data_IF_532566913732
#
_entry.id   IF_532566913732
#
_cell.length_a   1.000
_cell.length_b   1.000
_cell.length_c   1.000
_cell.angle_alpha   90.00
_cell.angle_beta   90.00
_cell.angle_gamma   90.00
#
_symmetry.space_group_name_H-M   'P 1'
#
loop_
_entity.id
_entity.type
_entity.pdbx_description
1 polymer ?
#
# COMPACT_ATOMS: atom_id res chain seq x y z
N UNK A 1 -10.20 18.74 -14.19
CA UNK A 1 -10.80 17.77 -12.87
C UNK A 1 -11.18 18.47 -11.63
N UNK A 2 -12.43 19.17 -11.55
CA UNK A 2 -12.64 20.01 -10.33
C UNK A 2 -12.84 19.16 -9.23
N UNK A 3 -12.51 18.05 -9.09
CA UNK A 3 -12.19 17.51 -7.57
C UNK A 3 -10.90 16.98 -7.47
N UNK A 4 -10.32 16.93 -5.81
CA UNK A 4 -9.47 16.87 -5.32
C UNK A 4 -9.19 14.92 -5.74
N UNK A 5 -8.43 14.09 -5.32
CA UNK A 5 -8.00 12.92 -4.96
C UNK A 5 -7.67 13.13 -3.57
N UNK A 6 -7.97 12.16 -2.74
CA UNK A 6 -7.82 11.81 -1.41
C UNK A 6 -7.39 10.98 -0.88
N UNK A 7 -6.51 10.53 0.16
CA UNK A 7 -6.75 9.88 0.82
C UNK A 7 -7.33 9.96 2.10
N UNK A 8 -7.74 8.92 2.95
CA UNK A 8 -8.17 8.70 4.35
C UNK A 8 -7.41 8.91 5.44
N UNK A 9 -7.30 8.52 6.51
CA UNK A 9 -7.12 8.35 7.84
C UNK A 9 -8.09 8.23 8.74
N UNK A 10 -8.28 7.01 9.26
CA UNK A 10 -9.04 6.39 9.62
C UNK A 10 -8.11 6.16 11.41
N UNK A 11 -9.09 6.71 12.06
CA UNK A 11 -8.77 6.86 14.15
C UNK A 11 -10.01 6.06 14.61
N UNK A 12 -10.00 4.91 14.94
CA UNK A 12 -10.78 4.15 16.15
C UNK A 12 -10.14 3.22 16.82
N UNK A 13 -10.45 3.02 18.19
CA UNK A 13 -10.57 2.48 19.05
C UNK A 13 -8.69 2.35 19.53
N UNK A 14 -8.06 3.55 19.09
CA UNK A 14 -7.24 4.27 19.27
C UNK A 14 -5.44 3.66 18.51
N UNK A 15 -6.24 2.82 17.44
CA UNK A 15 -5.58 2.34 15.82
C UNK A 15 -5.92 3.75 14.92
N UNK A 16 -4.77 4.29 14.11
CA UNK A 16 -4.42 4.48 12.88
C UNK A 16 -4.40 3.66 11.81
N UNK A 17 -5.42 3.86 10.64
CA UNK A 17 -5.39 3.06 9.47
C UNK A 17 -5.44 4.22 8.34
N UNK A 18 -3.83 4.17 7.46
CA UNK A 18 -4.18 5.46 6.55
C UNK A 18 -4.48 4.00 5.42
N UNK A 19 -5.23 4.89 4.38
CA UNK A 19 -6.16 4.31 2.82
C UNK A 19 -5.59 5.57 2.08
N UNK A 20 -4.42 5.11 0.89
CA UNK A 20 -4.27 6.23 0.04
C UNK A 20 -4.82 6.51 -0.67
N UNK A 21 -6.04 5.71 -1.37
CA UNK A 21 -6.55 6.21 -2.74
C UNK A 21 -5.68 5.96 -3.77
N UNK A 22 -6.24 6.27 -4.88
CA UNK A 22 -5.33 6.20 -5.74
C UNK A 22 -4.51 7.75 -5.97
N UNK A 23 -2.82 7.29 -5.73
CA UNK A 23 -2.35 8.60 -5.85
C UNK A 23 -0.89 8.29 -6.70
N UNK A 24 -0.40 9.60 -6.73
CA UNK A 24 1.46 9.07 -7.10
C UNK A 24 2.27 10.16 -6.26
N UNK A 25 3.57 9.95 -6.18
CA UNK A 25 4.00 10.47 -5.16
C UNK A 25 4.52 11.84 -4.89
N UNK A 26 4.24 12.28 -3.51
CA UNK A 26 4.19 13.94 -3.48
C UNK A 26 4.42 14.00 -1.51
N UNK A 27 4.93 15.55 -1.68
CA UNK A 27 5.37 15.68 0.05
C UNK A 27 4.33 15.44 0.48
N UNK A 28 2.91 14.80 0.33
CA UNK A 28 1.49 14.88 1.02
C UNK A 28 2.08 13.44 2.38
N UNK A 29 3.28 12.41 1.79
CA UNK A 29 3.53 11.32 2.27
C UNK A 29 4.69 11.96 3.34
N UNK A 30 5.01 12.75 3.21
CA UNK A 30 5.85 13.33 4.66
C UNK A 30 4.96 13.95 5.61
N UNK A 31 4.07 14.86 5.30
CA UNK A 31 3.06 15.88 5.74
C UNK A 31 2.13 14.80 6.54
N UNK A 32 1.66 13.47 5.62
CA UNK A 32 1.08 12.68 6.82
C UNK A 32 1.79 11.53 7.94
N UNK A 33 3.23 11.49 7.69
CA UNK A 33 3.82 11.51 8.59
C UNK A 33 4.01 11.59 9.76
N UNK A 34 4.07 13.41 9.42
CA UNK A 34 4.65 14.29 10.61
C UNK A 34 3.29 14.32 11.50
N UNK A 35 1.56 14.63 10.50
CA UNK A 35 0.77 14.88 11.54
C UNK A 35 0.52 13.46 12.15
N UNK A 36 0.94 11.99 11.66
CA UNK A 36 0.06 10.96 11.93
C UNK A 36 1.52 10.04 12.80
N UNK A 37 2.23 10.02 13.48
CA UNK A 37 3.61 9.93 13.57
C UNK A 37 3.66 8.22 13.95
N UNK A 38 2.43 7.88 13.86
CA UNK A 38 2.12 6.20 14.41
C UNK A 38 0.63 5.67 13.58
N UNK A 39 1.46 5.08 12.64
CA UNK A 39 0.05 3.81 11.69
C UNK A 39 0.31 2.60 11.71
N UNK A 40 -0.51 2.17 12.42
CA UNK A 40 -0.91 0.48 12.51
C UNK A 40 -1.26 -0.16 11.21
N UNK A 41 -1.83 0.39 10.44
CA UNK A 41 -1.87 -0.30 8.89
C UNK A 41 -1.89 1.06 8.14
N UNK A 42 -1.60 0.61 6.78
CA UNK A 42 -1.44 1.50 5.73
C UNK A 42 -1.74 0.48 4.51
N UNK A 43 -2.67 1.04 4.31
CA UNK A 43 -3.60 0.55 2.58
C UNK A 43 -3.26 1.49 1.78
N UNK A 44 -1.89 0.47 0.50
CA UNK A 44 -1.04 1.38 -0.08
C UNK A 44 -1.40 0.81 -1.26
N UNK A 45 -1.75 2.00 -2.15
CA UNK A 45 -2.14 1.49 -3.95
C UNK A 45 -1.02 1.20 -4.91
N UNK A 46 -0.96 0.18 -5.13
CA UNK A 46 0.05 -0.54 -6.11
C UNK A 46 0.12 -1.17 -7.31
N UNK A 47 -1.08 -1.10 -8.14
CA UNK A 47 -1.30 -2.05 -9.18
C UNK A 47 -0.91 -1.28 -10.29
N UNK A 48 -1.48 0.08 -10.81
CA UNK A 48 -1.96 1.07 -12.21
C UNK A 48 -0.62 1.77 -12.40
N UNK A 49 1.08 1.40 -11.96
CA UNK A 49 1.62 2.29 -12.48
C UNK A 49 2.17 2.08 -13.78
N UNK A 50 2.42 2.75 -14.94
CA UNK A 50 3.43 3.14 -16.27
C UNK A 50 3.87 3.95 -16.30
N UNK A 51 5.22 3.57 -17.29
CA UNK A 51 5.99 4.26 -17.78
C UNK A 51 5.27 6.00 -18.65
N UNK A 52 3.95 5.42 -18.99
CA UNK A 52 2.92 5.84 -20.13
C UNK A 52 2.29 7.22 -19.33
N UNK A 53 2.26 6.69 -17.67
CA UNK A 53 1.17 8.03 -16.74
C UNK A 53 2.35 7.87 -15.76
N UNK A 54 3.84 8.05 -15.45
CA UNK A 54 4.11 8.08 -14.38
C UNK A 54 3.89 9.17 -12.89
N UNK A 55 3.21 10.24 -13.49
CA UNK A 55 2.11 11.30 -12.38
C UNK A 55 1.14 11.07 -12.03
N UNK A 56 0.62 9.56 -12.39
CA UNK A 56 -0.62 9.23 -11.74
C UNK A 56 -0.95 8.13 -10.43
N UNK A 57 0.04 7.27 -10.52
CA UNK A 57 -0.06 6.22 -9.67
C UNK A 57 1.78 5.87 -9.30
N UNK A 58 1.52 5.40 -8.39
CA UNK A 58 2.96 5.04 -7.57
C UNK A 58 4.03 3.97 -8.14
N UNK A 59 4.87 4.55 -8.86
CA UNK A 59 6.22 4.13 -9.62
C UNK A 59 6.79 2.71 -8.49
N UNK A 60 7.23 2.13 -8.41
CA UNK A 60 8.13 0.54 -7.74
C UNK A 60 8.84 1.61 -6.49
N UNK A 61 9.74 2.36 -6.97
CA UNK A 61 10.61 3.14 -6.43
C UNK A 61 9.95 4.38 -5.91
N UNK A 62 9.08 4.77 -5.83
CA UNK A 62 8.01 5.93 -5.53
C UNK A 62 6.94 4.94 -3.85
N UNK A 63 7.12 3.97 -4.43
CA UNK A 63 6.26 2.84 -3.68
C UNK A 63 6.84 2.82 -1.96
N UNK A 64 8.18 2.55 -2.82
CA UNK A 64 9.28 2.49 -1.27
C UNK A 64 9.39 3.03 -0.76
N UNK A 65 9.31 4.42 -1.31
CA UNK A 65 10.03 5.83 -0.38
C UNK A 65 8.60 6.44 0.01
N UNK A 66 7.16 6.06 -0.50
CA UNK A 66 6.37 6.14 0.39
C UNK A 66 6.06 5.60 1.95
N UNK A 67 6.15 4.01 1.46
CA UNK A 67 6.07 3.20 2.54
C UNK A 67 7.02 3.53 3.81
N UNK A 68 8.64 4.01 3.58
CA UNK A 68 9.50 4.37 4.12
C UNK A 68 9.13 5.86 5.08
N UNK A 69 8.77 6.79 4.32
CA UNK A 69 8.49 7.95 4.76
C UNK A 69 7.04 7.67 6.09
N UNK A 70 6.28 6.50 5.33
CA UNK A 70 5.00 6.83 6.53
C UNK A 70 5.06 5.21 7.66
N UNK A 71 6.57 4.57 6.82
CA UNK A 71 6.96 3.68 8.19
C UNK A 71 5.81 3.18 9.28
N UNK A 72 4.81 2.32 8.43
CA UNK A 72 3.46 1.99 9.31
C UNK A 72 3.89 0.47 9.93
N UNK A 73 3.32 -0.16 11.03
CA UNK A 73 3.35 -1.59 11.48
C UNK A 73 2.95 -2.28 10.53
N UNK A 74 2.11 -2.35 9.72
CA UNK A 74 1.97 -3.22 8.71
C UNK A 74 1.66 -2.27 6.97
N UNK A 75 1.85 -3.20 6.38
CA UNK A 75 0.84 -2.92 4.84
C UNK A 75 0.18 -3.71 4.16
N UNK A 76 -0.74 -3.28 3.98
CA UNK A 76 -1.95 -4.04 2.55
C UNK A 76 -1.93 -3.44 1.41
N UNK A 77 -1.10 -3.93 0.30
CA UNK A 77 -0.83 -3.70 -0.81
C UNK A 77 -2.29 -3.53 -1.74
N UNK A 78 -2.97 -2.40 -2.02
CA UNK A 78 -4.06 -2.14 -3.03
C UNK A 78 -4.47 -2.24 -4.44
N UNK A 79 -5.29 -1.98 -5.00
CA UNK A 79 -5.31 -1.63 -6.06
C UNK A 79 -4.64 -2.84 -7.25
N UNK A 80 -4.81 -3.59 -6.91
CA UNK A 80 -4.06 -4.20 -7.74
C UNK A 80 -4.46 -5.93 -7.59
N UNK A 81 -4.03 -6.76 -8.72
CA UNK A 81 -4.74 -8.07 -9.03
C UNK A 81 -5.90 -8.69 -9.10
N UNK A 82 -7.18 -7.65 -9.48
CA UNK A 82 -8.36 -7.19 -10.71
C UNK A 82 -8.56 -7.10 -11.74
N UNK A 83 -7.63 -5.83 -12.01
CA UNK A 83 -7.01 -5.78 -13.54
C UNK A 83 -6.14 -5.13 -13.66
N UNK A 84 -5.13 -5.35 -14.59
CA UNK A 84 -3.66 -4.38 -15.05
C UNK A 84 -4.19 -3.89 -16.31
N UNK A 85 -4.10 -2.77 -16.02
CA UNK A 85 -4.12 -1.39 -17.26
C UNK A 85 -2.90 -1.32 -17.67
N UNK A 86 -2.08 -1.42 -16.89
CA UNK A 86 -0.54 -1.12 -17.33
C UNK A 86 0.08 -2.26 -18.19
N UNK A 87 1.26 -2.01 -18.63
CA UNK A 87 1.89 -3.00 -19.51
C UNK A 87 3.13 -4.08 -18.54
N UNK A 88 3.44 -4.23 -17.02
CA UNK A 88 3.37 -5.03 -16.56
C UNK A 88 2.91 -6.31 -16.44
N UNK A 89 3.45 -7.32 -16.01
CA UNK A 89 2.78 -8.67 -15.45
C UNK A 89 1.80 -8.10 -14.18
N UNK A 90 0.46 -9.12 -13.92
CA UNK A 90 -0.43 -8.63 -13.14
C UNK A 90 0.19 -8.91 -12.10
N UNK A 91 1.50 -9.88 -11.70
CA UNK A 91 1.96 -10.54 -10.17
C UNK A 91 2.92 -9.32 -10.08
N UNK A 92 3.58 -8.32 -10.71
CA UNK A 92 4.55 -7.77 -10.80
C UNK A 92 4.44 -6.50 -9.52
N UNK A 93 3.26 -6.22 -9.06
CA UNK A 93 2.86 -4.99 -8.22
C UNK A 93 3.14 -5.95 -6.91
N UNK A 94 2.65 -7.08 -6.29
CA UNK A 94 2.63 -7.26 -5.54
C UNK A 94 3.87 -8.09 -4.84
N UNK A 95 5.09 -9.04 -6.32
CA UNK A 95 6.72 -8.99 -5.77
C UNK A 95 6.80 -7.96 -5.48
N UNK A 96 6.60 -6.43 -6.14
CA UNK A 96 7.91 -5.51 -5.83
C UNK A 96 7.27 -4.86 -4.34
N UNK A 97 6.03 -5.15 -3.64
CA UNK A 97 5.91 -4.87 -2.44
C UNK A 97 5.89 -5.54 -1.79
N UNK A 98 6.56 -7.43 -1.87
CA UNK A 98 6.76 -7.52 -0.99
C UNK A 98 8.18 -7.54 -0.88
N UNK A 99 8.81 -7.56 -2.22
CA UNK A 99 10.37 -7.22 -1.81
C UNK A 99 10.77 -5.98 -1.38
N UNK A 100 10.09 -4.68 -1.35
CA UNK A 100 9.77 -3.52 -0.50
C UNK A 100 10.14 -3.50 1.04
N UNK A 101 8.83 -4.01 0.86
CA UNK A 101 8.42 -3.88 2.71
C UNK A 101 9.70 -4.86 3.44
N UNK A 102 9.89 -6.31 2.81
CA UNK A 102 11.01 -6.85 3.41
C UNK A 102 12.83 -6.22 3.46
N UNK A 103 12.77 -5.23 2.19
CA UNK A 103 13.88 -4.28 2.03
C UNK A 103 13.54 -3.27 3.70
N UNK A 104 12.70 -3.04 3.95
CA UNK A 104 12.69 -1.85 5.04
C UNK A 104 12.15 -2.27 6.50
N UNK A 105 12.09 -3.63 6.33
CA UNK A 105 12.01 -4.41 7.63
C UNK A 105 9.92 -4.21 7.97
N UNK A 106 9.12 -3.81 7.00
CA UNK A 106 7.77 -3.59 7.40
C UNK A 106 6.98 -4.88 6.95
N UNK A 107 6.02 -5.14 7.85
CA UNK A 107 4.87 -6.14 7.89
C UNK A 107 4.12 -5.96 6.63
N UNK A 108 4.42 -7.02 5.67
CA UNK A 108 3.26 -7.23 4.34
C UNK A 108 1.93 -7.86 4.77
N UNK A 109 1.47 -7.52 4.80
CA UNK A 109 -0.16 -8.49 5.00
C UNK A 109 -0.66 -8.53 3.74
N UNK A 110 -0.95 -10.20 3.09
CA UNK A 110 -0.99 -10.36 1.66
C UNK A 110 -2.55 -11.00 1.87
N UNK A 111 -3.30 -10.98 2.59
CA UNK A 111 -4.93 -11.63 2.71
C UNK A 111 -5.23 -11.80 1.15
N UNK A 112 -6.13 -13.23 0.87
CA UNK A 112 -6.73 -13.57 -0.52
C UNK A 112 -7.75 -11.97 -0.38
N UNK A 113 -8.11 -11.81 -1.65
CA UNK A 113 -9.46 -11.22 -2.05
C UNK A 113 -11.30 -11.87 -1.43
N UNK A 114 -11.46 -10.97 -0.04
CA UNK A 114 -12.17 -11.55 0.55
C UNK A 114 -12.24 -12.25 1.44
N UNK A 115 -10.45 -12.26 1.80
CA UNK A 115 -10.25 -12.74 3.19
C UNK A 115 -9.92 -12.02 4.40
N UNK A 116 -10.81 -12.00 5.85
CA UNK A 116 -10.40 -11.34 6.51
C UNK A 116 -9.65 -11.03 7.34
N UNK A 117 -9.03 -10.02 7.53
CA UNK A 117 -7.92 -9.86 7.92
C UNK A 117 -7.95 -8.71 9.48
N UNK A 118 -7.34 -9.38 10.49
CA UNK A 118 -7.52 -8.89 12.35
C UNK A 118 -6.63 -7.90 11.88
N UNK A 119 -7.09 -6.72 12.18
CA UNK A 119 -6.26 -5.11 12.61
C UNK A 119 -5.67 -5.39 13.62
N UNK A 120 -5.86 -6.23 14.80
CA UNK A 120 -4.91 -6.60 16.24
C UNK A 120 -3.26 -6.93 16.19
N UNK A 121 -2.69 -6.31 15.37
CA UNK A 121 -0.96 -7.15 15.29
C UNK A 121 -0.97 -8.75 15.82
N UNK A 122 -1.33 -8.80 17.03
CA UNK A 122 -1.38 -10.53 17.98
C UNK A 122 -2.15 -11.36 17.25
N UNK A 123 -3.01 -10.64 16.59
CA UNK A 123 -3.99 -11.93 15.61
C UNK A 123 -3.72 -11.71 14.13
N UNK A 124 -2.81 -11.19 14.18
CA UNK A 124 -2.50 -10.92 12.33
C UNK A 124 -1.48 -12.62 12.37
N UNK A 125 -2.08 -13.54 11.31
CA UNK A 125 -1.14 -14.66 10.68
C UNK A 125 -0.17 -14.41 9.63
N UNK A 126 0.52 -14.91 9.27
CA UNK A 126 1.58 -14.80 8.30
C UNK A 126 0.45 -15.32 6.72
N UNK A 127 0.62 -14.42 5.33
CA UNK A 127 0.01 -14.94 4.55
C UNK A 127 0.91 -15.58 3.49
N UNK A 128 -0.04 -16.16 2.72
CA UNK A 128 0.73 -16.81 1.77
C UNK A 128 1.11 -15.84 0.07
N UNK A 129 1.66 -16.22 -0.46
CA UNK A 129 1.95 -15.73 -1.96
C UNK A 129 0.82 -16.46 -3.03
N UNK A 130 0.06 -16.06 -2.56
CA UNK A 130 -1.00 -16.90 -3.27
C UNK A 130 -0.91 -16.25 -4.76
N UNK A 131 -0.78 -15.17 -4.78
CA UNK A 131 -0.72 -14.89 -6.43
C UNK A 131 0.16 -15.58 -7.37
N UNK A 132 1.44 -16.41 -6.68
CA UNK A 132 2.25 -17.27 -7.35
C UNK A 132 1.72 -18.44 -7.35
N UNK A 133 0.67 -18.89 -7.02
CA UNK A 133 -0.08 -20.08 -7.22
C UNK A 133 -1.14 -20.13 -8.40
N UNK A 134 -1.60 -19.05 -8.69
CA UNK A 134 -2.69 -19.07 -9.75
C UNK A 134 -2.25 -18.26 -11.01
#
# INVERSE_FOLDING_TARGET
NPTLWCGYMLEADGMRIYHSGDTSFGPHFAQIAQTFPKIDLALIEDGQYDDDWPGVHLMPAAWRQAAALLNPQAIVAIHNSKFCLSHHKWTDPMNMAKQSAKMLGIALATPLIGEPMPLDPARRRSFEDWWLKV
#
